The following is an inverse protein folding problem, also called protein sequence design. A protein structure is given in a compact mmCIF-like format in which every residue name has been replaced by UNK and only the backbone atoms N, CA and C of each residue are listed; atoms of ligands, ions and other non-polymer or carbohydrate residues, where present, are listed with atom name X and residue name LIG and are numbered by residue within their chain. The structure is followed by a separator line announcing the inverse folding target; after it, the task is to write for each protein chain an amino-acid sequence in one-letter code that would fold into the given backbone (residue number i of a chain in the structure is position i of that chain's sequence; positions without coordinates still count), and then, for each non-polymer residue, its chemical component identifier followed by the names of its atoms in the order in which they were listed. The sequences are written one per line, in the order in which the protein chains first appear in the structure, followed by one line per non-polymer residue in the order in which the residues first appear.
data_IF_213847910676
#
_entry.id   IF_213847910676
#
_cell.length_a   1.000
_cell.length_b   1.000
_cell.length_c   1.000
_cell.angle_alpha   90.00
_cell.angle_beta   90.00
_cell.angle_gamma   90.00
#
_symmetry.space_group_name_H-M   'P 1'
#
loop_
_entity.id
_entity.type
_entity.pdbx_description
1 polymer ?
#
# COMPACT_ATOMS: atom_id res chain seq x y z
N UNK A 1 6.54 39.30 -5.52
CA UNK A 1 6.42 37.96 -5.51
C UNK A 1 6.51 37.58 -3.77
N UNK A 2 5.51 37.38 -3.62
CA UNK A 2 4.96 36.61 -1.63
C UNK A 2 4.95 35.34 -1.89
N UNK A 3 6.26 34.92 -1.70
CA UNK A 3 6.42 33.44 -0.97
C UNK A 3 5.49 33.27 0.41
N UNK A 4 4.48 32.32 -0.23
CA UNK A 4 3.39 31.53 0.60
C UNK A 4 4.07 30.07 1.24
N UNK A 5 4.64 30.86 2.25
CA UNK A 5 5.29 29.36 2.90
C UNK A 5 3.62 29.25 3.55
N UNK A 6 3.56 28.30 3.48
CA UNK A 6 2.15 27.68 3.79
C UNK A 6 2.48 27.56 5.56
N UNK A 7 1.86 28.33 6.39
CA UNK A 7 2.27 27.94 8.08
C UNK A 7 1.46 26.36 8.30
N UNK A 8 2.48 25.90 8.65
CA UNK A 8 2.17 24.37 8.89
C UNK A 8 1.76 24.44 10.45
N UNK A 9 0.40 23.92 10.25
CA UNK A 9 -0.34 24.00 11.52
C UNK A 9 0.49 23.61 12.54
N UNK A 10 0.84 23.92 13.57
CA UNK A 10 1.33 23.59 14.89
C UNK A 10 0.60 22.91 15.77
N UNK A 11 -0.71 22.52 15.87
CA UNK A 11 -1.68 21.92 16.70
C UNK A 11 -2.15 20.62 16.39
N UNK A 12 -1.59 19.49 15.88
CA UNK A 12 -2.17 18.12 15.67
C UNK A 12 -1.12 16.97 15.38
N UNK A 13 0.47 17.26 15.38
CA UNK A 13 1.53 16.12 15.14
C UNK A 13 1.28 15.27 16.11
N UNK A 14 1.24 15.31 17.11
CA UNK A 14 1.35 13.86 18.12
C UNK A 14 -0.22 13.01 17.96
N UNK A 15 -0.94 13.55 17.81
CA UNK A 15 -2.09 12.71 17.39
C UNK A 15 -2.67 12.19 16.18
N UNK A 16 -1.89 12.47 15.19
CA UNK A 16 -1.61 12.47 13.73
C UNK A 16 -0.95 11.32 13.37
N UNK A 17 0.47 11.52 14.34
CA UNK A 17 1.43 10.26 14.15
C UNK A 17 0.92 9.16 15.02
N UNK A 18 0.37 8.56 15.84
CA UNK A 18 -0.19 7.71 16.38
C UNK A 18 -1.25 7.28 15.67
N UNK A 19 -2.40 8.26 14.93
CA UNK A 19 -3.01 7.35 14.53
C UNK A 19 -2.85 7.08 12.70
N UNK A 20 -1.63 7.90 12.34
CA UNK A 20 -1.33 7.61 10.94
C UNK A 20 -0.49 6.07 10.73
N UNK A 21 0.01 5.47 12.50
CA UNK A 21 0.68 4.23 12.59
C UNK A 21 0.08 3.32 12.74
N UNK A 22 -1.64 3.78 12.95
CA UNK A 22 -2.05 2.54 13.28
C UNK A 22 -3.18 2.18 11.71
N UNK A 23 -3.45 3.63 11.23
CA UNK A 23 -3.76 3.39 9.62
C UNK A 23 -2.55 2.37 8.47
N UNK A 24 -1.45 2.76 8.94
CA UNK A 24 -0.30 1.70 8.00
C UNK A 24 0.21 0.49 8.57
N UNK A 25 -0.50 0.60 9.90
CA UNK A 25 -0.17 -1.01 9.89
C UNK A 25 -1.86 -1.86 9.09
N UNK A 26 -2.72 -1.49 9.79
CA UNK A 26 -3.57 -2.06 9.44
C UNK A 26 -3.98 -2.33 7.37
N UNK A 27 -3.85 -0.58 7.30
CA UNK A 27 -3.46 -0.87 5.47
C UNK A 27 -2.40 -1.99 5.03
N UNK A 28 -1.49 -1.94 5.45
CA UNK A 28 -0.25 -2.98 5.28
C UNK A 28 -0.54 -4.66 5.60
N UNK A 29 -1.56 -4.91 6.55
CA UNK A 29 -1.94 -6.12 7.07
C UNK A 29 -2.95 -6.60 6.24
N UNK A 30 -3.93 -5.51 5.55
CA UNK A 30 -4.72 -5.91 4.56
C UNK A 30 -4.35 -6.28 3.44
N UNK A 31 -3.13 -5.75 2.42
CA UNK A 31 -2.17 -5.57 1.61
C UNK A 31 -1.38 -6.99 1.35
N UNK A 32 -0.78 -7.20 2.50
CA UNK A 32 -0.26 -8.91 2.68
C UNK A 32 -1.47 -10.01 2.83
N UNK A 33 -2.24 -9.99 3.34
CA UNK A 33 -3.50 -10.59 2.94
C UNK A 33 -4.27 -10.93 1.93
N UNK A 34 -4.12 -10.15 1.05
CA UNK A 34 -4.41 -10.05 -0.33
C UNK A 34 -3.34 -10.75 -1.16
N UNK A 35 -1.93 -10.69 -0.53
CA UNK A 35 -1.09 -11.58 -1.25
C UNK A 35 -0.32 -13.14 -0.75
N UNK A 36 -1.52 -13.18 0.49
CA UNK A 36 -1.76 -14.83 0.86
C UNK A 36 -0.80 -15.06 2.23
N UNK A 37 0.00 -13.53 2.47
CA UNK A 37 0.75 -13.63 3.76
C UNK A 37 0.27 -13.00 5.16
N UNK A 38 0.00 -14.27 6.07
CA UNK A 38 -0.51 -14.06 7.19
C UNK A 38 0.92 -13.74 8.13
N UNK A 39 1.26 -12.25 8.72
CA UNK A 39 2.26 -11.85 9.76
C UNK A 39 1.35 -10.67 10.36
N UNK A 40 1.95 -10.67 11.27
CA UNK A 40 1.87 -9.40 12.14
C UNK A 40 2.65 -8.78 11.82
N UNK A 41 2.19 -7.17 11.31
CA UNK A 41 2.72 -6.18 10.82
C UNK A 41 3.37 -5.11 12.22
N UNK A 42 5.19 -5.67 11.57
CA UNK A 42 6.46 -5.27 12.95
C UNK A 42 6.56 -3.51 12.36
N UNK A 43 7.53 -2.91 13.02
CA UNK A 43 7.64 -1.60 12.83
C UNK A 43 8.08 -1.49 11.13
N UNK A 44 8.20 -0.01 11.19
CA UNK A 44 8.41 -0.01 9.39
C UNK A 44 9.94 -0.37 9.08
N UNK A 45 10.55 -0.06 9.98
CA UNK A 45 12.16 -0.47 9.47
C UNK A 45 12.00 -1.80 9.58
N UNK A 46 11.56 -3.06 10.11
CA UNK A 46 11.30 -4.06 10.24
C UNK A 46 10.07 -4.99 9.45
N UNK A 47 9.68 -4.21 8.49
CA UNK A 47 8.94 -4.29 7.55
C UNK A 47 9.77 -4.01 6.20
N UNK A 48 10.53 -3.12 6.18
CA UNK A 48 11.55 -2.62 5.54
C UNK A 48 12.23 -3.76 4.95
N UNK A 49 13.19 -4.05 6.23
CA UNK A 49 14.19 -4.95 6.14
C UNK A 49 13.61 -6.53 5.60
N UNK A 50 12.64 -7.10 6.19
CA UNK A 50 11.35 -7.72 5.58
C UNK A 50 11.24 -8.37 4.31
N UNK A 51 11.11 -7.22 3.41
CA UNK A 51 10.85 -6.74 1.93
C UNK A 51 11.88 -7.09 1.06
N UNK A 52 12.80 -6.23 1.82
CA UNK A 52 14.14 -5.92 0.89
C UNK A 52 14.85 -7.58 1.12
N UNK A 53 14.40 -8.69 1.62
CA UNK A 53 14.97 -9.99 1.50
C UNK A 53 14.00 -10.85 0.74
N UNK A 54 12.20 -10.68 0.74
CA UNK A 54 11.12 -11.30 -0.21
C UNK A 54 11.32 -10.66 -1.36
N UNK A 55 11.60 -9.67 -1.26
CA UNK A 55 11.72 -8.73 -2.98
C UNK A 55 12.43 -9.30 -3.87
N UNK A 56 13.20 -10.12 -3.41
CA UNK A 56 14.57 -11.11 -4.43
C UNK A 56 13.68 -11.96 -5.15
N UNK A 57 13.98 -11.73 -6.93
CA UNK A 57 13.30 -12.05 -7.71
C UNK A 57 12.23 -11.54 -8.76
N UNK A 58 11.94 -12.55 -9.48
CA UNK A 58 11.21 -12.18 -10.74
C UNK A 58 9.93 -12.55 -10.88
N UNK A 59 9.44 -13.59 -9.66
CA UNK A 59 8.04 -14.26 -9.42
C UNK A 59 7.35 -13.21 -9.36
N UNK A 60 5.79 -14.07 -9.78
CA UNK A 60 4.63 -12.54 -10.18
C UNK A 60 4.32 -11.94 -9.04
N UNK A 61 4.30 -13.05 -7.65
CA UNK A 61 4.08 -12.85 -5.98
C UNK A 61 5.05 -11.98 -5.87
N UNK A 62 6.22 -11.80 -5.94
CA UNK A 62 7.55 -10.29 -6.10
C UNK A 62 6.95 -9.49 -6.33
N UNK A 63 6.72 -9.77 -7.89
CA UNK A 63 6.12 -8.11 -8.96
C UNK A 63 4.94 -7.73 -7.97
N UNK A 64 3.90 -8.58 -7.88
CA UNK A 64 2.49 -7.51 -7.10
C UNK A 64 3.30 -7.02 -5.46
N UNK A 65 3.42 -7.89 -4.73
CA UNK A 65 4.96 -7.78 -3.93
C UNK A 65 4.94 -6.02 -3.99
N UNK A 66 6.47 -5.80 -5.18
CA UNK A 66 6.97 -4.19 -5.14
C UNK A 66 5.73 -3.49 -5.57
N UNK A 67 4.49 -3.63 -6.04
CA UNK A 67 3.48 -2.55 -6.37
C UNK A 67 2.61 -2.29 -5.24
N UNK A 68 2.33 -3.39 -4.67
CA UNK A 68 1.52 -3.49 -2.95
C UNK A 68 2.51 -2.49 -2.60
N UNK A 69 3.78 -2.93 -2.35
CA UNK A 69 4.74 -2.19 -1.33
C UNK A 69 4.91 -0.04 -1.84
N UNK A 70 4.66 -0.05 -3.27
CA UNK A 70 4.37 1.27 -3.23
C UNK A 70 3.17 2.31 -3.22
N UNK A 71 2.41 1.22 -3.43
CA UNK A 71 1.29 1.73 -3.41
C UNK A 71 0.42 2.28 -1.96
N UNK A 72 1.03 1.06 -1.04
CA UNK A 72 1.05 1.52 0.62
C UNK A 72 1.40 2.37 1.09
N UNK A 73 3.06 2.81 0.37
CA UNK A 73 4.17 4.40 0.73
C UNK A 73 3.28 5.68 0.07
N UNK A 74 2.85 5.28 -1.02
CA UNK A 74 2.10 6.26 -1.85
C UNK A 74 0.78 6.51 -1.43
N UNK A 75 0.12 5.72 -1.12
CA UNK A 75 -1.28 5.84 -0.22
C UNK A 75 -1.10 6.73 1.36
N UNK A 76 -0.05 6.18 2.08
CA UNK A 76 -0.22 6.81 3.66
C UNK A 76 0.54 8.07 3.02
N UNK A 77 1.45 8.72 2.06
CA UNK A 77 1.71 9.86 1.33
C UNK A 77 0.66 11.01 1.38
N UNK A 78 -0.41 10.32 0.31
CA UNK A 78 -1.29 10.97 0.20
C UNK A 78 -2.40 11.02 1.60
N UNK A 79 -2.42 10.22 1.88
CA UNK A 79 -3.51 10.37 3.45
C UNK A 79 -2.88 11.63 4.03
N UNK A 80 -1.56 11.01 4.83
CA UNK A 80 -1.23 12.43 5.23
C UNK A 80 -1.24 13.57 4.63
N UNK A 81 -1.32 13.66 3.34
CA UNK A 81 -1.36 15.48 2.80
C UNK A 81 -3.13 15.41 2.79
N UNK A 82 -3.63 14.82 2.58
CA UNK A 82 -4.88 14.99 2.78
C UNK A 82 -5.16 15.76 4.21
N UNK A 83 -4.87 15.14 5.15
CA UNK A 83 -5.45 15.27 6.75
C UNK A 83 -4.62 16.46 6.64
N UNK A 84 -3.61 17.24 6.06
CA UNK A 84 -2.80 18.43 6.37
C UNK A 84 -3.19 19.38 5.80
N UNK A 85 -3.59 19.26 4.81
CA UNK A 85 -4.02 20.37 3.48
C UNK A 85 -5.47 20.51 3.11
N UNK A 86 -6.09 19.36 3.18
CA UNK A 86 -7.38 19.19 3.14
C UNK A 86 -8.36 18.90 4.49
N UNK A 87 -8.09 18.50 5.51
CA UNK A 87 -8.83 18.34 6.54
C UNK A 87 -9.91 17.57 6.38
N UNK A 88 -9.25 16.34 5.24
CA UNK A 88 -10.03 15.20 4.77
C UNK A 88 -9.15 14.06 5.63
N UNK A 89 -9.91 12.91 5.28
CA UNK A 89 -9.41 12.10 6.23
C UNK A 89 -10.04 10.16 5.15
N UNK A 90 -9.77 9.46 4.29
CA UNK A 90 -9.47 8.80 3.77
C UNK A 90 -10.16 7.38 5.22
N UNK A 91 -10.81 6.72 4.65
CA UNK A 91 -11.25 4.82 5.35
C UNK A 91 -9.71 3.72 4.71
N UNK A 92 -9.47 3.40 5.67
CA UNK A 92 -8.65 2.28 4.88
C UNK A 92 -8.62 1.71 3.98
N UNK A 93 -10.26 1.12 3.47
CA UNK A 93 -10.66 0.39 2.72
C UNK A 93 -10.69 1.27 1.25
N UNK A 94 -10.95 2.67 1.56
CA UNK A 94 -10.67 3.46 0.29
C UNK A 94 -9.28 3.53 -0.22
N UNK A 95 -8.49 3.30 0.55
CA UNK A 95 -7.01 3.27 0.00
C UNK A 95 -6.57 2.13 -0.36
N UNK A 96 -7.09 1.04 0.26
CA UNK A 96 -6.85 0.12 -0.23
C UNK A 96 -7.46 -0.40 -1.35
N UNK A 97 -8.35 0.12 -1.84
CA UNK A 97 -9.15 0.03 -3.38
C UNK A 97 -8.16 0.57 -4.14
N UNK A 98 -7.73 1.94 -4.32
CA UNK A 98 -7.34 2.59 -5.15
C UNK A 98 -5.65 2.19 -5.85
N UNK A 99 -5.27 1.02 -4.24
CA UNK A 99 -3.88 -0.10 -4.17
C UNK A 99 -4.33 -0.78 -5.43
N UNK A 100 -5.43 -1.63 -4.53
CA UNK A 100 -6.15 -2.59 -5.45
C UNK A 100 -6.10 -2.47 -7.55
N UNK A 101 -6.87 -1.47 -7.31
CA UNK A 101 -6.95 -0.97 -8.72
C UNK A 101 -6.00 -0.97 -9.36
N UNK A 102 -5.01 0.21 -9.07
CA UNK A 102 -3.53 0.64 -9.52
C UNK A 102 -3.01 -0.84 -9.85
N UNK A 103 -2.94 -1.81 -9.48
CA UNK A 103 -2.18 -3.19 -9.65
C UNK A 103 -2.80 -4.13 -10.69
N UNK A 104 -4.37 -3.85 -10.42
CA UNK A 104 -5.59 -4.56 -11.26
C UNK A 104 -4.60 -4.20 -12.59
N UNK A 105 -4.87 -2.93 -13.14
CA UNK A 105 -4.64 -2.23 -14.23
C UNK A 105 -3.41 -2.33 -14.49
N UNK A 106 -1.86 -2.44 -13.27
CA UNK A 106 -0.19 -2.68 -13.85
C UNK A 106 -0.73 -4.38 -14.50
N UNK A 107 -1.06 -5.43 -13.89
CA UNK A 107 -1.42 -6.49 -14.40
C UNK A 107 -1.93 -6.75 -15.43
N UNK A 108 -3.02 -6.29 -15.57
CA UNK A 108 -4.06 -6.75 -16.93
C UNK A 108 -3.25 -5.87 -18.15
N UNK A 109 -1.93 -4.95 -18.10
CA UNK A 109 -0.91 -5.32 -18.81
C UNK A 109 0.03 -5.92 -18.93
N UNK A 110 0.15 -6.79 -18.35
CA UNK A 110 1.44 -7.96 -18.25
C UNK A 110 0.81 -9.11 -19.06
N UNK A 111 1.49 -9.49 -19.79
CA UNK A 111 1.42 -10.95 -20.26
C UNK A 111 1.49 -12.14 -19.49
N UNK A 112 1.34 -12.03 -18.75
CA UNK A 112 1.67 -13.25 -17.23
C UNK A 112 0.42 -14.61 -18.13
N UNK A 113 1.09 -15.31 -17.90
CA UNK A 113 1.10 -16.52 -18.62
C UNK A 113 -0.15 -17.33 -17.58
N UNK A 114 -1.25 -17.11 -17.91
CA UNK A 114 -2.20 -17.83 -16.92
C UNK A 114 -2.82 -18.93 -16.86
N UNK A 115 -1.57 -19.96 -16.93
CA UNK A 115 -2.23 -21.76 -17.21
C UNK A 115 -0.78 -21.79 -15.55
N UNK A 116 -0.32 -20.87 -15.28
CA UNK A 116 0.47 -21.16 -13.59
C UNK A 116 -0.30 -21.27 -12.73
N UNK A 117 -0.64 -22.65 -12.19
CA UNK A 117 -1.69 -22.55 -11.13
C UNK A 117 -1.47 -22.40 -9.94
N UNK A 118 0.23 -21.96 -9.64
CA UNK A 118 0.49 -21.20 -8.40
C UNK A 118 0.01 -19.99 -8.40
N UNK A 119 -0.01 -19.22 -9.55
CA UNK A 119 -0.48 -17.75 -9.41
C UNK A 119 -2.36 -17.54 -9.17
N UNK A 120 -2.56 -18.48 -9.50
CA UNK A 120 -4.29 -18.39 -9.83
C UNK A 120 -5.15 -18.15 -8.63
N UNK A 121 -4.69 -18.43 -7.43
CA UNK A 121 -5.07 -17.80 -6.03
C UNK A 121 -4.85 -16.50 -5.79
N UNK A 122 -3.56 -16.00 -6.15
CA UNK A 122 -3.06 -14.71 -5.82
C UNK A 122 -4.10 -13.57 -7.25
N UNK A 123 -3.88 -13.93 -8.75
CA UNK A 123 -4.69 -13.47 -9.26
C UNK A 123 -6.11 -13.17 -8.97
N UNK A 124 -6.89 -14.25 -7.94
CA UNK A 124 -8.44 -13.93 -7.52
C UNK A 124 -8.29 -13.01 -6.86
N UNK A 125 -7.25 -13.18 -5.42
CA UNK A 125 -7.28 -12.47 -4.20
C UNK A 125 -7.14 -10.86 -5.14
N UNK A 126 -6.30 -10.48 -6.14
CA UNK A 126 -6.56 -9.25 -6.71
C UNK A 126 -7.30 -8.75 -7.62
N UNK A 127 -8.86 -9.73 -7.60
CA UNK A 127 -9.80 -9.35 -8.63
C UNK A 127 -9.69 -9.72 -10.13
N UNK A 128 -8.52 -10.20 -10.46
CA UNK A 128 -8.13 -10.64 -11.89
C UNK A 128 -8.97 -11.49 -12.57
N UNK A 129 -10.38 -10.91 -13.01
CA UNK A 129 -11.00 -12.19 -13.55
C UNK A 129 -10.00 -12.53 -15.10
N UNK A 130 -9.89 -14.13 -14.93
CA UNK A 130 -10.15 -14.82 -16.05
C UNK A 130 -10.64 -14.55 -17.39
#
# INVERSE_FOLDING_TARGET
MVSTRSKVPSCGWPSLTGYLLGFAKELWGNVLSLCGIMRNVSTWDRELDWATKLLRGRSLIVQVLKLALVGHVYGLWCERNSRLFEGRARLVGDVLNDIRDTIQIRLNNWSICKTDSRNATLCASWGILS
#
